data_IF_275136556571
#
_entry.id   IF_275136556571
#
_cell.length_a   1.000
_cell.length_b   1.000
_cell.length_c   1.000
_cell.angle_alpha   90.00
_cell.angle_beta   90.00
_cell.angle_gamma   90.00
#
_symmetry.space_group_name_H-M   'P 1'
#
loop_
_entity.id
_entity.type
_entity.pdbx_description
1 polymer ?
#
# COMPACT_ATOMS: atom_id res chain seq x y z
N UNK A 1 -13.41 -9.42 -19.53
CA UNK A 1 -13.48 -10.34 -18.16
C UNK A 1 -13.54 -9.15 -16.99
N UNK A 2 -14.09 -9.49 -15.95
CA UNK A 2 -14.16 -8.87 -14.92
C UNK A 2 -13.97 -9.76 -13.91
N UNK A 3 -12.88 -9.33 -12.92
CA UNK A 3 -12.68 -10.26 -11.77
C UNK A 3 -12.86 -9.24 -10.40
N UNK A 4 -13.80 -9.63 -9.67
CA UNK A 4 -14.71 -8.82 -8.53
C UNK A 4 -14.61 -9.45 -6.70
N UNK A 5 -13.70 -8.83 -6.01
CA UNK A 5 -13.64 -9.35 -4.73
C UNK A 5 -13.23 -8.43 -3.94
N UNK A 6 -14.37 -8.53 -2.49
CA UNK A 6 -14.53 -7.85 -1.56
C UNK A 6 -14.37 -8.67 -0.59
N UNK A 7 -13.74 -8.19 0.63
CA UNK A 7 -13.87 -8.92 2.20
C UNK A 7 -14.00 -7.79 3.12
N UNK A 8 -14.92 -8.10 3.96
CA UNK A 8 -15.29 -7.38 4.76
C UNK A 8 -14.51 -8.07 6.33
N UNK A 9 -13.80 -7.60 7.00
CA UNK A 9 -13.01 -7.76 8.28
C UNK A 9 -13.66 -7.08 9.69
N UNK A 10 -13.61 -8.19 10.90
CA UNK A 10 -13.69 -7.43 12.33
C UNK A 10 -12.72 -8.37 12.97
N UNK A 11 -12.00 -7.49 13.63
CA UNK A 11 -10.78 -8.03 14.37
C UNK A 11 -10.39 -7.20 15.84
N UNK A 12 -10.63 -8.57 16.49
CA UNK A 12 -10.27 -7.86 18.15
C UNK A 12 -8.77 -8.50 18.34
N UNK A 13 -7.87 -7.20 18.69
CA UNK A 13 -6.44 -7.89 19.19
C UNK A 13 -6.52 -7.51 20.39
N UNK A 14 -5.61 -8.25 21.33
CA UNK A 14 -4.78 -7.77 23.20
C UNK A 14 -3.84 -8.01 23.04
N UNK A 15 -2.96 -7.37 24.05
CA UNK A 15 -1.90 -7.21 24.71
C UNK A 15 -0.85 -6.98 23.50
N UNK A 16 -0.63 -6.09 22.46
CA UNK A 16 -0.11 -5.54 21.52
C UNK A 16 0.73 -4.77 22.39
N UNK A 17 2.54 -4.90 21.88
CA UNK A 17 3.14 -3.94 22.41
C UNK A 17 3.24 -3.10 21.42
N UNK A 18 3.88 -1.75 22.22
CA UNK A 18 3.85 -0.39 21.43
C UNK A 18 4.20 0.66 22.61
N UNK A 19 5.10 1.41 21.78
CA UNK A 19 6.11 2.58 22.64
C UNK A 19 4.95 3.68 22.55
N UNK A 20 5.13 3.93 24.00
CA UNK A 20 4.19 4.96 24.53
C UNK A 20 5.04 5.96 25.31
N UNK A 21 4.78 7.68 24.87
CA UNK A 21 5.51 8.68 25.50
C UNK A 21 5.23 9.33 26.87
N UNK A 22 6.08 8.71 27.97
CA UNK A 22 6.26 9.39 29.08
C UNK A 22 6.83 10.51 29.26
N UNK A 23 6.72 11.08 30.57
CA UNK A 23 6.87 12.44 30.41
C UNK A 23 8.61 13.53 30.20
N UNK A 24 9.64 12.11 30.29
CA UNK A 24 11.07 12.14 29.85
C UNK A 24 11.35 10.49 29.29
N UNK A 25 10.30 9.82 28.89
CA UNK A 25 10.90 8.62 28.22
C UNK A 25 9.88 8.01 27.96
N UNK A 26 10.78 7.37 26.63
CA UNK A 26 9.43 6.53 25.78
C UNK A 26 9.27 5.27 26.20
N UNK A 27 8.43 4.52 26.84
CA UNK A 27 8.37 3.19 27.51
C UNK A 27 7.09 2.04 26.62
N UNK A 28 7.81 0.87 26.21
CA UNK A 28 7.50 0.01 25.67
C UNK A 28 6.37 -0.68 27.06
N UNK A 29 4.55 -0.52 26.31
CA UNK A 29 3.62 -1.21 27.36
C UNK A 29 2.55 -1.92 26.52
N UNK A 30 2.00 -2.89 26.97
CA UNK A 30 1.10 -3.97 26.36
C UNK A 30 0.06 -2.69 25.94
N UNK A 31 -0.61 -2.67 24.55
CA UNK A 31 -2.09 -1.92 24.29
C UNK A 31 -3.21 -2.53 24.83
N UNK A 32 -3.83 -2.43 25.73
CA UNK A 32 -4.45 -3.86 26.13
C UNK A 32 -5.36 -4.62 24.89
N UNK A 33 -6.29 -3.46 24.06
CA UNK A 33 -7.67 -4.23 23.53
C UNK A 33 -7.32 -2.90 22.35
N UNK A 34 -6.64 -3.61 20.72
CA UNK A 34 -7.41 -2.79 19.99
C UNK A 34 -8.36 -3.27 18.90
N UNK A 35 -9.48 -2.64 18.31
CA UNK A 35 -10.65 -3.06 17.72
C UNK A 35 -10.22 -2.55 16.09
N UNK A 36 -10.09 -3.56 15.22
CA UNK A 36 -10.23 -3.42 13.31
C UNK A 36 -11.75 -3.86 12.99
N UNK A 37 -12.12 -2.62 11.97
CA UNK A 37 -13.08 -2.51 10.87
C UNK A 37 -12.43 -2.83 9.87
N UNK A 38 -12.78 -3.70 9.04
CA UNK A 38 -12.54 -2.85 7.44
C UNK A 38 -12.69 -3.76 5.90
N UNK A 39 -12.29 -3.39 5.47
CA UNK A 39 -12.87 -3.75 4.18
C UNK A 39 -12.11 -3.63 3.42
N UNK A 40 -11.74 -4.29 2.46
CA UNK A 40 -10.98 -4.61 1.42
C UNK A 40 -11.40 -5.33 -0.21
N UNK A 41 -10.91 -4.58 -1.07
CA UNK A 41 -11.82 -4.62 -2.44
C UNK A 41 -10.45 -4.76 -3.54
N UNK A 42 -10.79 -5.72 -4.62
CA UNK A 42 -9.88 -5.81 -5.62
C UNK A 42 -10.76 -6.06 -6.58
N UNK A 43 -10.53 -5.35 -7.65
CA UNK A 43 -11.39 -5.36 -9.31
C UNK A 43 -10.25 -5.47 -10.36
N UNK A 44 -10.25 -6.59 -11.57
CA UNK A 44 -9.46 -6.76 -12.34
C UNK A 44 -10.42 -6.73 -13.75
N UNK A 45 -10.16 -6.22 -14.76
CA UNK A 45 -10.92 -5.99 -15.69
C UNK A 45 -9.73 -6.21 -17.23
N UNK A 46 -9.54 -7.74 -17.70
CA UNK A 46 -9.36 -7.31 -19.18
C UNK A 46 -10.50 -6.57 -20.04
N UNK A 47 -10.19 -5.64 -20.01
CA UNK A 47 -10.75 -4.63 -21.40
C UNK A 47 -10.64 -5.07 -22.91
N UNK A 48 -9.55 -5.22 -23.28
CA UNK A 48 -9.18 -6.36 -24.41
C UNK A 48 -8.44 -7.58 -24.02
N UNK A 49 -7.71 -7.93 -25.20
CA UNK A 49 -6.55 -9.05 -24.90
C UNK A 49 -5.70 -8.57 -24.81
N UNK A 50 -4.99 -7.43 -24.78
CA UNK A 50 -4.11 -6.22 -24.96
C UNK A 50 -4.01 -5.33 -23.62
N UNK A 51 -5.16 -5.00 -22.99
CA UNK A 51 -5.60 -4.20 -21.92
C UNK A 51 -6.07 -4.43 -20.71
N UNK A 52 -4.78 -4.31 -19.69
CA UNK A 52 -5.81 -4.44 -18.73
C UNK A 52 -5.93 -3.56 -17.10
N UNK A 53 -6.84 -4.07 -17.05
CA UNK A 53 -7.16 -3.18 -15.74
C UNK A 53 -7.14 -3.34 -14.36
N UNK A 54 -6.73 -2.57 -13.15
CA UNK A 54 -6.95 -3.03 -11.98
C UNK A 54 -6.95 -1.94 -11.03
N UNK A 55 -7.61 -2.31 -9.89
CA UNK A 55 -8.25 -1.34 -8.95
C UNK A 55 -8.12 -2.16 -7.28
N UNK A 56 -7.35 -1.43 -6.60
CA UNK A 56 -7.41 -1.62 -4.78
C UNK A 56 -7.67 -0.84 -4.13
N UNK A 57 -8.52 -1.35 -3.29
CA UNK A 57 -9.16 -0.50 -2.18
C UNK A 57 -9.01 -0.74 -0.32
N UNK A 58 -7.95 -0.54 0.06
CA UNK A 58 -8.49 -0.66 1.26
C UNK A 58 -9.13 -0.03 2.61
N UNK A 59 -10.11 -0.14 3.07
CA UNK A 59 -10.79 0.65 3.91
C UNK A 59 -10.87 0.30 5.56
N UNK A 60 -10.06 1.33 6.71
CA UNK A 60 -9.85 0.39 7.99
C UNK A 60 -10.24 1.68 9.18
N UNK A 61 -10.45 1.26 10.34
CA UNK A 61 -11.29 2.13 11.24
C UNK A 61 -10.69 0.85 12.69
N UNK A 62 -8.90 1.54 13.02
CA UNK A 62 -8.81 1.44 14.14
C UNK A 62 -8.80 1.72 14.83
N UNK A 63 -9.16 0.96 15.83
CA UNK A 63 -9.27 2.42 17.36
C UNK A 63 -9.09 1.49 18.23
N UNK A 64 -8.65 2.19 19.84
CA UNK A 64 -7.68 1.48 21.14
C UNK A 64 -9.13 1.37 22.45
N UNK A 65 -9.61 0.51 22.34
CA UNK A 65 -10.81 0.03 22.70
C UNK A 65 -10.38 -0.62 24.30
N UNK A 66 -9.15 -0.06 25.23
CA UNK A 66 -8.89 -0.53 26.53
C UNK A 66 -9.01 1.02 26.99
N UNK A 67 -10.38 0.25 28.10
CA UNK A 67 -11.04 1.79 28.68
C UNK A 67 -10.12 2.11 30.06
N UNK A 68 -9.57 1.02 30.58
CA UNK A 68 -8.34 1.36 31.87
C UNK A 68 -7.17 1.22 31.59
N UNK A 69 -6.66 2.50 32.21
CA UNK A 69 -4.91 2.20 32.30
C UNK A 69 -4.18 0.84 32.86
N UNK A 70 -3.62 0.42 32.17
CA UNK A 70 -2.39 -1.05 32.91
C UNK A 70 -4.14 -2.59 33.43
N UNK A 71 -5.16 -1.90 32.85
CA UNK A 71 -6.72 -3.02 33.24
C UNK A 71 -6.94 -2.67 34.40
N UNK A 72 -6.42 -1.40 35.51
CA UNK A 72 -6.71 -1.32 36.38
C UNK A 72 -7.79 -0.45 36.53
N UNK A 73 -8.94 -0.89 37.67
CA UNK A 73 -10.44 -0.01 37.52
C UNK A 73 -10.04 1.39 38.21
N UNK A 74 -10.71 3.15 37.75
CA UNK A 74 -10.04 3.67 38.02
C UNK A 74 -9.63 4.93 37.63
N UNK A 75 -8.52 4.44 37.09
CA UNK A 75 -7.56 4.99 36.05
C UNK A 75 -8.26 4.86 34.60
N UNK A 76 -8.48 6.06 34.22
CA UNK A 76 -9.02 6.70 32.50
C UNK A 76 -7.75 6.10 31.38
N UNK A 77 -8.20 5.50 30.59
CA UNK A 77 -6.75 5.63 29.43
C UNK A 77 -7.20 6.44 28.80
N UNK A 78 -6.39 7.88 28.14
CA UNK A 78 -6.50 9.31 27.32
C UNK A 78 -6.49 8.37 25.98
N UNK A 79 -6.31 7.26 25.28
CA UNK A 79 -6.61 6.86 24.09
C UNK A 79 -8.06 6.31 23.89
N UNK A 80 -8.46 5.98 25.01
CA UNK A 80 -9.93 5.26 24.26
C UNK A 80 -10.63 5.87 23.40
N UNK A 81 -10.74 4.73 22.29
CA UNK A 81 -12.02 4.89 21.15
C UNK A 81 -11.00 5.83 20.55
N UNK A 82 -9.91 6.17 20.60
CA UNK A 82 -8.91 7.24 19.37
C UNK A 82 -8.20 5.95 18.52
N UNK A 83 -7.98 6.49 17.41
CA UNK A 83 -7.80 6.13 16.25
C UNK A 83 -6.10 5.71 16.31
N UNK A 84 -5.76 4.84 16.19
CA UNK A 84 -4.34 4.05 16.25
C UNK A 84 -3.65 4.66 15.50
N UNK A 85 -2.63 5.56 15.89
CA UNK A 85 -1.50 6.51 14.95
C UNK A 85 -0.98 5.42 14.05
N UNK A 86 0.13 6.23 13.01
CA UNK A 86 0.73 5.94 11.89
C UNK A 86 0.14 4.73 11.26
N UNK A 87 -1.74 4.30 11.44
CA UNK A 87 -2.11 3.76 10.27
C UNK A 87 -3.14 4.42 9.57
N UNK A 88 -2.91 4.34 8.05
CA UNK A 88 -3.95 5.42 7.84
C UNK A 88 -5.02 4.84 7.50
N UNK A 89 -6.50 5.13 7.39
CA UNK A 89 -7.88 5.13 7.33
C UNK A 89 -8.47 4.49 5.64
N UNK A 90 -7.57 4.57 4.65
CA UNK A 90 -7.71 4.43 3.40
C UNK A 90 -6.60 4.52 2.83
N UNK A 91 -6.61 3.30 1.95
CA UNK A 91 -5.54 3.42 0.49
C UNK A 91 -5.98 2.86 -0.51
N UNK A 92 -5.21 3.27 -1.77
CA UNK A 92 -6.13 2.46 -2.95
C UNK A 92 -4.94 2.61 -3.94
N UNK A 93 -4.65 1.41 -4.84
CA UNK A 93 -3.72 1.65 -6.07
C UNK A 93 -4.67 1.34 -7.22
N UNK A 94 -4.37 1.94 -8.37
CA UNK A 94 -5.16 1.77 -9.58
C UNK A 94 -4.38 1.59 -10.76
N UNK A 95 -4.28 0.81 -11.77
CA UNK A 95 -3.20 0.71 -13.14
C UNK A 95 -4.03 0.50 -14.38
N UNK A 96 -3.01 0.50 -15.21
CA UNK A 96 -3.29 -0.04 -16.85
C UNK A 96 -2.00 -0.75 -17.07
N UNK A 97 -2.16 -1.75 -17.65
CA UNK A 97 -1.63 -2.45 -18.60
C UNK A 97 -1.73 -2.52 -19.94
N UNK A 98 -0.82 -1.86 -20.98
CA UNK A 98 -1.11 -2.62 -22.30
C UNK A 98 -0.04 -3.37 -22.75
N UNK A 99 -0.04 -4.58 -22.81
CA UNK A 99 0.68 -5.42 -23.16
C UNK A 99 0.65 -5.84 -24.68
N UNK A 100 1.71 -6.42 -25.59
CA UNK A 100 1.45 -6.72 -27.29
C UNK A 100 2.76 -7.62 -27.60
N UNK A 101 2.20 -8.92 -28.75
CA UNK A 101 3.80 -9.79 -28.77
C UNK A 101 3.71 -9.17 -30.86
N UNK A 102 4.97 -9.06 -30.51
CA UNK A 102 5.73 -8.79 -31.96
C UNK A 102 5.73 -7.73 -32.48
N UNK A 103 5.14 -6.30 -31.27
CA UNK A 103 5.70 -5.13 -31.39
C UNK A 103 7.23 -4.60 -32.10
N UNK A 104 7.90 -5.46 -31.17
CA UNK A 104 9.63 -5.67 -30.85
C UNK A 104 10.13 -6.95 -31.49
N UNK A 105 10.50 -7.56 -32.33
CA UNK A 105 10.39 -9.27 -32.75
C UNK A 105 9.46 -9.52 -33.03
N UNK A 106 9.60 -10.63 -33.53
CA UNK A 106 8.46 -11.97 -33.81
C UNK A 106 7.32 -12.58 -32.95
N UNK A 107 7.92 -12.48 -31.89
CA UNK A 107 7.85 -13.30 -30.50
C UNK A 107 7.77 -12.72 -29.34
N UNK A 108 8.09 -11.68 -29.26
CA UNK A 108 8.27 -11.05 -27.76
C UNK A 108 7.39 -9.82 -27.16
N UNK A 109 7.45 -9.95 -26.31
CA UNK A 109 6.32 -9.49 -25.69
C UNK A 109 6.63 -7.58 -24.92
N UNK A 110 6.01 -6.88 -25.45
CA UNK A 110 6.21 -5.44 -25.28
C UNK A 110 5.08 -4.92 -23.60
N UNK A 111 5.60 -4.51 -23.02
CA UNK A 111 4.53 -3.99 -22.49
C UNK A 111 4.78 -2.75 -21.47
N UNK A 112 3.62 -2.07 -21.76
CA UNK A 112 3.58 -0.36 -20.85
C UNK A 112 2.55 -0.53 -19.67
N UNK A 113 2.96 0.33 -18.85
CA UNK A 113 1.97 0.30 -18.05
C UNK A 113 2.58 1.79 -17.04
N UNK A 114 1.18 1.93 -16.42
CA UNK A 114 0.98 2.92 -15.55
C UNK A 114 0.21 2.64 -14.23
N UNK A 115 1.18 3.26 -12.95
CA UNK A 115 0.45 2.98 -12.06
C UNK A 115 0.01 3.74 -10.80
N UNK A 116 -0.61 3.95 -9.98
CA UNK A 116 -1.12 5.02 -9.43
C UNK A 116 -1.12 4.50 -7.87
N UNK A 117 -0.16 5.00 -6.51
CA UNK A 117 -0.57 4.45 -5.44
C UNK A 117 -1.01 5.71 -4.49
N UNK A 118 -2.22 5.32 -3.97
CA UNK A 118 -2.54 6.64 -2.94
C UNK A 118 -2.85 6.06 -1.75
N UNK A 119 -2.09 6.50 -0.95
CA UNK A 119 -2.15 6.35 0.80
C UNK A 119 -3.06 7.82 1.42
N UNK A 120 -3.73 7.82 2.01
CA UNK A 120 -4.40 8.33 2.87
C UNK A 120 -4.04 9.60 3.78
N UNK A 121 -4.29 10.29 4.09
CA UNK A 121 -3.42 11.28 5.09
C UNK A 121 -3.96 10.31 6.66
N UNK A 122 -3.19 10.38 7.61
CA UNK A 122 -3.04 9.85 8.91
C UNK A 122 -2.25 10.48 10.42
N UNK A 123 -1.99 9.85 11.10
CA UNK A 123 -1.77 10.48 12.57
C UNK A 123 -0.69 10.08 12.81
N UNK A 124 0.60 10.73 13.01
CA UNK A 124 1.85 10.39 13.36
C UNK A 124 1.70 9.59 14.99
N UNK A 125 0.77 10.50 15.60
CA UNK A 125 0.70 10.32 17.01
C UNK A 125 -0.58 10.28 17.19
N UNK A 126 -0.79 9.69 18.95
CA UNK A 126 -2.00 9.91 19.58
C UNK A 126 -2.67 11.43 19.80
N UNK A 127 -3.78 11.30 19.23
CA UNK A 127 -4.87 12.94 19.13
C UNK A 127 -5.02 12.99 20.24
N UNK A 128 -4.25 13.93 21.28
CA UNK A 128 -4.50 14.17 23.03
C UNK A 128 -5.35 15.80 22.83
N UNK A 129 -4.39 16.41 21.92
CA UNK A 129 -5.22 17.91 22.15
C UNK A 129 -6.41 18.01 21.56
N UNK A 130 -7.13 18.83 22.23
CA UNK A 130 -8.53 19.41 22.06
C UNK A 130 -8.55 20.30 20.87
N UNK A 131 -7.11 21.17 20.33
CA UNK A 131 -7.15 21.91 19.17
C UNK A 131 -6.94 21.61 17.84
N UNK A 132 -7.54 21.84 17.17
CA UNK A 132 -7.45 21.30 15.88
C UNK A 132 -6.38 21.71 15.15
N UNK A 133 -5.77 22.71 15.27
CA UNK A 133 -4.41 23.46 15.15
C UNK A 133 -3.02 22.32 15.13
N UNK A 134 -3.11 22.26 16.22
CA UNK A 134 -2.06 20.92 17.15
C UNK A 134 -2.15 19.92 16.24
N UNK A 135 -3.63 19.18 16.27
CA UNK A 135 -3.58 17.85 15.81
C UNK A 135 -2.81 17.60 14.41
N UNK A 136 -3.24 18.81 13.87
CA UNK A 136 -2.54 19.53 11.97
C UNK A 136 -1.36 18.75 12.10
N UNK A 137 -0.46 19.31 13.24
CA UNK A 137 0.85 19.60 13.35
C UNK A 137 1.54 18.20 13.14
N UNK A 138 0.92 17.32 13.83
CA UNK A 138 1.23 15.83 13.89
C UNK A 138 0.65 15.01 12.71
N UNK A 139 0.32 15.67 11.23
CA UNK A 139 -0.29 14.59 10.37
C UNK A 139 0.40 14.18 9.67
N UNK A 140 0.65 13.22 9.08
CA UNK A 140 0.97 12.61 7.62
C UNK A 140 0.47 13.10 6.35
N UNK A 141 0.46 13.87 5.52
CA UNK A 141 -0.30 14.19 4.50
C UNK A 141 -0.22 12.86 3.25
N UNK A 142 -0.89 12.86 2.74
CA UNK A 142 -2.08 12.17 1.90
C UNK A 142 -0.47 11.86 0.79
N UNK A 143 -0.31 10.82 0.39
CA UNK A 143 0.86 10.30 -0.83
C UNK A 143 0.59 10.02 -1.84
N UNK A 144 0.45 10.41 -3.20
CA UNK A 144 0.36 10.00 -4.04
C UNK A 144 1.63 9.99 -5.52
N UNK A 145 1.43 8.42 -4.95
CA UNK A 145 3.07 8.06 -6.40
C UNK A 145 2.45 7.88 -8.03
N UNK A 146 2.83 8.39 -8.86
CA UNK A 146 2.37 8.29 -10.26
C UNK A 146 4.00 7.42 -10.54
N UNK A 147 3.81 5.89 -11.42
CA UNK A 147 4.82 5.23 -12.00
C UNK A 147 4.41 4.77 -13.52
N UNK A 148 5.40 4.99 -13.91
CA UNK A 148 5.23 4.85 -15.61
C UNK A 148 6.41 3.97 -15.67
N UNK A 149 6.13 2.51 -16.18
CA UNK A 149 7.10 1.60 -16.51
C UNK A 149 6.42 1.11 -18.53
N UNK A 150 8.18 0.67 -18.91
CA UNK A 150 8.14 -0.10 -20.74
C UNK A 150 8.92 -0.98 -19.90
N UNK A 151 8.10 -2.44 -20.57
CA UNK A 151 9.02 -3.81 -20.41
C UNK A 151 9.36 -4.25 -21.56
N UNK A 152 10.55 -4.71 -21.88
CA UNK A 152 10.67 -5.47 -23.51
C UNK A 152 11.05 -6.77 -23.21
N UNK A 153 10.48 -7.93 -23.55
CA UNK A 153 10.95 -9.01 -23.46
C UNK A 153 12.03 -9.05 -24.98
N UNK A 154 12.94 -10.00 -25.34
CA UNK A 154 13.85 -10.14 -26.00
C UNK A 154 14.47 -11.47 -26.40
N UNK A 155 15.14 -11.81 -27.03
CA UNK A 155 15.65 -13.42 -27.24
C UNK A 155 15.01 -14.07 -26.77
N UNK A 156 14.05 -14.05 -27.56
CA UNK A 156 12.70 -15.08 -27.74
C UNK A 156 12.32 -15.75 -25.81
N UNK A 157 11.84 -14.54 -25.37
CA UNK A 157 11.66 -14.16 -24.16
C UNK A 157 12.47 -14.62 -23.13
N UNK A 158 13.99 -14.95 -23.55
CA UNK A 158 14.78 -15.63 -22.22
C UNK A 158 15.46 -14.26 -21.86
N UNK A 159 15.19 -12.87 -21.96
CA UNK A 159 15.63 -11.80 -21.54
C UNK A 159 14.61 -10.78 -21.43
N UNK A 160 14.25 -10.32 -20.82
CA UNK A 160 13.74 -8.47 -20.88
C UNK A 160 14.70 -7.41 -19.77
N UNK A 161 14.38 -6.33 -20.46
CA UNK A 161 14.74 -4.66 -20.04
C UNK A 161 13.64 -4.48 -19.91
N UNK A 162 13.78 -3.61 -18.46
CA UNK A 162 12.03 -3.00 -18.34
C UNK A 162 12.82 -1.40 -17.46
N UNK A 163 12.13 -0.73 -18.03
CA UNK A 163 12.47 0.85 -17.38
C UNK A 163 11.37 1.62 -16.70
N UNK A 164 11.46 1.69 -15.35
CA UNK A 164 10.40 2.21 -14.55
C UNK A 164 11.07 3.57 -14.24
N UNK A 165 9.40 4.52 -14.47
CA UNK A 165 10.05 5.88 -13.85
C UNK A 165 8.84 6.11 -12.60
N UNK A 166 9.12 6.34 -11.52
CA UNK A 166 8.32 6.28 -10.01
C UNK A 166 8.37 7.71 -9.63
N UNK A 167 7.61 8.33 -9.28
CA UNK A 167 6.94 9.61 -9.00
C UNK A 167 7.15 10.23 -9.81
N UNK A 168 6.26 10.27 -10.97
CA UNK A 168 6.75 11.31 -12.28
C UNK A 168 6.55 12.38 -11.87
N UNK A 169 5.64 13.05 -10.94
CA UNK A 169 5.26 14.06 -10.88
C UNK A 169 6.57 14.76 -9.70
N UNK A 170 7.29 14.36 -9.61
CA UNK A 170 8.38 14.47 -8.41
C UNK A 170 7.66 15.47 -7.03
N UNK A 171 6.66 14.62 -6.55
CA UNK A 171 5.58 14.86 -5.80
C UNK A 171 6.87 14.67 -3.84
N UNK A 172 6.69 15.23 -3.22
CA UNK A 172 7.57 15.46 -1.72
C UNK A 172 6.09 14.59 -1.00
N UNK A 173 6.81 13.51 -0.38
CA UNK A 173 5.85 12.26 -0.19
C UNK A 173 6.12 11.90 1.10
N UNK A 174 5.59 11.34 1.95
CA UNK A 174 6.15 10.92 3.54
C UNK A 174 5.63 9.85 3.90
N UNK A 175 6.43 8.79 4.23
CA UNK A 175 6.28 7.97 4.58
C UNK A 175 5.85 7.46 6.33
N UNK A 176 6.90 8.48 7.17
CA UNK A 176 6.48 8.78 8.67
C UNK A 176 6.65 10.23 8.83
N UNK A 177 6.41 10.67 10.07
CA UNK A 177 6.82 12.33 10.09
C UNK A 177 8.24 13.24 9.90
N UNK A 178 8.25 13.48 9.25
CA UNK A 178 9.75 14.62 8.74
C UNK A 178 10.62 13.58 8.40
N UNK A 179 10.21 12.45 7.34
CA UNK A 179 10.69 11.74 6.55
C UNK A 179 10.31 11.55 5.33
N UNK A 180 10.65 12.18 4.40
CA UNK A 180 10.38 11.75 2.80
C UNK A 180 10.78 11.09 2.09
N UNK A 181 9.96 10.24 1.50
CA UNK A 181 10.01 9.06 0.12
C UNK A 181 11.18 9.80 -0.73
N UNK A 182 11.62 8.99 -1.09
CA UNK A 182 12.19 9.19 -2.89
C UNK A 182 11.55 10.09 -3.36
N UNK A 183 12.12 11.64 -3.91
CA UNK A 183 11.95 12.17 -5.42
C UNK A 183 11.77 11.01 -6.47
N UNK A 184 11.49 11.90 -7.48
CA UNK A 184 11.45 11.12 -8.94
C UNK A 184 12.39 10.12 -9.11
N UNK A 185 12.33 8.74 -9.49
CA UNK A 185 13.52 7.68 -9.44
C UNK A 185 13.30 7.23 -10.88
N UNK A 186 14.56 6.69 -11.59
CA UNK A 186 14.50 5.99 -12.78
C UNK A 186 15.53 5.08 -12.29
N UNK A 187 14.32 3.31 -12.36
CA UNK A 187 14.81 2.40 -11.91
C UNK A 187 15.47 1.16 -14.24
N UNK A 188 16.29 0.79 -13.96
CA UNK A 188 16.44 -0.02 -14.99
C UNK A 188 16.91 -1.34 -14.83
N UNK A 189 16.42 -2.60 -15.17
CA UNK A 189 15.98 -3.83 -14.60
C UNK A 189 16.65 -4.49 -16.04
N UNK A 190 18.08 -5.49 -15.96
CA UNK A 190 18.13 -6.45 -16.83
C UNK A 190 17.67 -7.84 -16.25
N UNK A 191 16.93 -8.81 -16.90
CA UNK A 191 16.42 -10.32 -16.04
C UNK A 191 17.23 -10.92 -17.15
N UNK A 192 17.88 -12.30 -17.27
CA UNK A 192 17.77 -13.20 -17.78
C UNK A 192 17.64 -14.90 -17.26
N UNK A 193 16.77 -15.17 -18.00
CA UNK A 193 16.08 -16.44 -17.30
C UNK A 193 17.02 -17.29 -18.53
N UNK A 194 17.82 -18.86 -17.91
CA UNK A 194 18.49 -19.29 -18.24
C UNK A 194 18.32 -20.49 -18.23
N UNK A 195 16.83 -20.97 -17.51
CA UNK A 195 15.94 -22.17 -17.61
C UNK A 195 14.85 -22.11 -18.15
N UNK A 196 14.53 -22.31 -19.34
CA UNK A 196 13.09 -22.51 -19.70
C UNK A 196 12.70 -24.19 -18.90
N UNK A 197 11.73 -24.03 -18.32
CA UNK A 197 10.52 -25.31 -17.56
C UNK A 197 10.05 -25.13 -19.13
N UNK A 198 10.82 -26.62 -19.93
CA UNK A 198 9.59 -27.31 -20.75
C UNK A 198 8.02 -27.39 -20.03
N UNK A 199 7.66 -27.74 -19.07
CA UNK A 199 6.50 -27.79 -18.30
C UNK A 199 5.44 -26.68 -18.22
N UNK A 200 5.68 -25.66 -18.88
CA UNK A 200 4.48 -24.67 -18.69
C UNK A 200 3.82 -24.44 -20.14
N UNK A 201 4.10 -25.13 -21.26
CA UNK A 201 3.47 -25.68 -22.45
C UNK A 201 2.20 -26.45 -22.32
N UNK A 202 1.80 -26.71 -21.08
CA UNK A 202 0.67 -27.77 -21.23
C UNK A 202 -0.74 -27.04 -20.98
N UNK A 203 -0.36 -25.62 -20.06
CA UNK A 203 -2.17 -25.25 -19.09
C UNK A 203 -2.48 -23.92 -19.63
N UNK A 204 -2.27 -23.64 -20.31
CA UNK A 204 -3.44 -22.29 -21.34
C UNK A 204 -4.64 -22.98 -22.10
N UNK A 205 -5.36 -23.81 -21.61
CA UNK A 205 -6.96 -23.74 -22.35
C UNK A 205 -7.64 -24.64 -21.29
N UNK A 206 -8.86 -23.13 -20.83
CA UNK A 206 -9.88 -23.28 -20.69
C UNK A 206 -10.36 -21.93 -20.76
#
# INVERSE_FOLDING_TARGET
RVQWETNFYYMMMKNMIRLFPADTRSIYTNLGKTRTIGMDTDVKVDVTRNVYLYFNLTLQDIRDRQRWFNDEQGTSNPTYNKHVPNIPAFYYNYGMEYHAEGLIGRRELSRVYIDVSHVGEFDWGWQMSSLAEERRKWRIPSNDVFTIGLQQSLWHNNMSLSFELENVFNKENYMEFKMPLPGRTLKAKLRFNLFRDKLAGGAMSL
#
